data_IF_609852826003
#
_entry.id   IF_609852826003
#
_cell.length_a   1.000
_cell.length_b   1.000
_cell.length_c   1.000
_cell.angle_alpha   90.00
_cell.angle_beta   90.00
_cell.angle_gamma   90.00
#
_symmetry.space_group_name_H-M   'P 1'
#
loop_
_entity.id
_entity.type
_entity.pdbx_description
1 polymer ?
#
# COMPACT_ATOMS: atom_id res chain seq x y z
N UNK A 1 78.95 -46.38 -33.08
CA UNK A 1 77.95 -47.05 -31.98
C UNK A 1 78.07 -45.69 -31.11
N UNK A 2 76.66 -45.08 -31.71
CA UNK A 2 76.07 -44.07 -31.11
C UNK A 2 74.83 -43.94 -30.33
N UNK A 3 74.39 -44.38 -29.04
CA UNK A 3 73.47 -44.35 -28.14
C UNK A 3 72.37 -43.30 -28.12
N UNK A 4 71.72 -42.81 -29.39
CA UNK A 4 71.15 -41.70 -28.78
C UNK A 4 69.67 -41.89 -27.80
N UNK A 5 69.93 -41.55 -25.84
CA UNK A 5 69.00 -41.21 -25.20
C UNK A 5 68.07 -40.02 -25.21
N UNK A 6 66.86 -40.39 -26.26
CA UNK A 6 65.56 -39.52 -26.38
C UNK A 6 64.61 -39.25 -24.45
N UNK A 7 65.13 -37.79 -24.07
CA UNK A 7 64.14 -37.54 -22.99
C UNK A 7 62.98 -37.67 -23.64
N UNK A 8 62.46 -38.11 -22.45
CA UNK A 8 60.40 -38.06 -22.65
C UNK A 8 60.77 -36.84 -21.54
N UNK A 9 60.12 -35.52 -22.04
CA UNK A 9 59.89 -34.57 -21.16
C UNK A 9 58.87 -34.38 -20.76
N UNK A 10 58.78 -33.97 -19.21
CA UNK A 10 57.26 -33.98 -18.28
C UNK A 10 56.38 -33.20 -18.44
N UNK A 11 55.21 -33.56 -19.55
CA UNK A 11 53.81 -33.05 -19.61
C UNK A 11 52.86 -33.26 -18.55
N UNK A 12 53.13 -33.42 -17.38
CA UNK A 12 52.10 -33.69 -16.02
C UNK A 12 52.11 -32.98 -14.89
N UNK A 13 52.94 -32.11 -15.05
CA UNK A 13 52.66 -31.21 -13.70
C UNK A 13 51.62 -29.96 -14.15
N UNK A 14 51.04 -29.59 -15.37
CA UNK A 14 50.12 -28.59 -15.53
C UNK A 14 48.67 -29.27 -15.51
N UNK A 15 48.26 -30.02 -15.38
CA UNK A 15 47.17 -30.28 -15.10
C UNK A 15 46.80 -30.25 -13.95
N UNK A 16 47.63 -31.11 -12.88
CA UNK A 16 47.47 -31.15 -11.79
C UNK A 16 47.31 -29.50 -10.75
N UNK A 17 47.82 -28.54 -11.42
CA UNK A 17 47.97 -27.82 -10.88
C UNK A 17 46.51 -26.72 -11.02
N UNK A 18 46.05 -27.00 -12.20
CA UNK A 18 44.49 -26.34 -12.74
C UNK A 18 43.88 -27.24 -11.77
N UNK A 19 43.86 -28.63 -11.94
CA UNK A 19 42.52 -29.36 -11.38
C UNK A 19 42.36 -28.35 -9.54
N UNK A 20 43.77 -28.30 -9.20
CA UNK A 20 43.47 -27.88 -7.66
C UNK A 20 43.45 -26.24 -7.28
N UNK A 21 43.40 -25.63 -8.63
CA UNK A 21 43.02 -23.82 -8.27
C UNK A 21 41.59 -23.67 -8.99
N UNK A 22 40.98 -25.01 -9.33
CA UNK A 22 39.50 -25.05 -9.88
C UNK A 22 38.80 -25.76 -8.46
N UNK A 23 39.42 -26.46 -8.05
CA UNK A 23 39.21 -27.06 -6.33
C UNK A 23 39.10 -25.84 -5.46
N UNK A 24 40.00 -24.83 -5.28
CA UNK A 24 40.39 -23.73 -4.33
C UNK A 24 39.49 -22.49 -4.81
N UNK A 25 38.72 -22.89 -6.41
CA UNK A 25 37.74 -21.62 -6.61
C UNK A 25 36.36 -22.14 -6.20
N UNK A 26 36.07 -24.10 -6.16
CA UNK A 26 35.21 -24.30 -5.47
C UNK A 26 34.21 -24.13 -4.09
N UNK A 27 35.81 -24.40 -3.80
CA UNK A 27 35.96 -24.00 -2.05
C UNK A 27 35.58 -22.41 -1.60
N UNK A 28 36.30 -21.87 -2.61
CA UNK A 28 35.93 -20.61 -1.82
C UNK A 28 34.28 -19.77 -2.69
N UNK A 29 33.62 -20.16 -3.48
CA UNK A 29 32.63 -20.31 -4.09
C UNK A 29 31.77 -20.72 -3.14
N UNK A 30 31.79 -22.03 -2.39
CA UNK A 30 31.01 -22.66 -1.49
C UNK A 30 31.14 -22.00 -0.56
N UNK A 31 32.22 -21.30 0.09
CA UNK A 31 32.18 -20.39 1.69
C UNK A 31 31.53 -19.13 1.61
N UNK A 32 31.86 -18.63 0.23
CA UNK A 32 30.69 -17.75 0.27
C UNK A 32 29.41 -17.32 0.09
N UNK A 33 29.21 -18.56 -0.98
CA UNK A 33 27.47 -19.46 -0.74
C UNK A 33 27.11 -19.60 0.89
N UNK A 34 27.69 -20.56 1.56
CA UNK A 34 27.60 -20.28 3.12
C UNK A 34 27.25 -18.91 3.51
N UNK A 35 28.24 -17.83 3.82
CA UNK A 35 27.93 -16.89 4.12
C UNK A 35 27.00 -16.31 4.03
N UNK A 36 26.62 -15.89 2.35
CA UNK A 36 25.62 -15.31 2.26
C UNK A 36 24.17 -16.21 2.31
N UNK A 37 23.91 -16.98 2.32
CA UNK A 37 23.13 -17.86 3.29
C UNK A 37 22.36 -17.29 4.59
N UNK A 38 24.05 -17.79 5.25
CA UNK A 38 23.64 -17.17 6.61
C UNK A 38 23.36 -15.83 7.00
N UNK A 39 23.98 -14.97 6.33
CA UNK A 39 23.80 -13.74 6.81
C UNK A 39 22.10 -13.44 6.09
N UNK A 40 21.81 -13.60 5.01
CA UNK A 40 19.95 -14.06 4.16
C UNK A 40 19.00 -14.45 5.39
N UNK A 41 19.26 -15.68 6.15
CA UNK A 41 19.00 -15.80 6.98
C UNK A 41 18.83 -15.34 8.49
N UNK A 42 20.17 -14.68 8.79
CA UNK A 42 19.67 -13.71 10.18
C UNK A 42 19.00 -12.52 9.28
N UNK A 43 18.79 -12.09 8.55
CA UNK A 43 18.47 -11.19 7.95
C UNK A 43 16.50 -11.20 7.84
N UNK A 44 16.13 -12.51 7.48
CA UNK A 44 14.59 -12.44 7.43
C UNK A 44 14.35 -13.20 8.88
N UNK A 45 15.15 -13.84 10.05
CA UNK A 45 14.78 -13.88 11.35
C UNK A 45 14.87 -12.44 11.85
N UNK A 46 15.47 -11.39 11.85
CA UNK A 46 15.85 -10.35 12.67
C UNK A 46 14.77 -9.57 12.16
N UNK A 47 13.87 -9.62 10.99
CA UNK A 47 13.13 -8.52 10.26
C UNK A 47 11.67 -9.65 10.54
N UNK A 48 11.58 -10.57 11.50
CA UNK A 48 10.11 -11.15 11.72
C UNK A 48 9.94 -10.37 13.21
N UNK A 49 8.58 -11.09 13.43
CA UNK A 49 7.71 -10.71 14.54
C UNK A 49 9.02 -11.20 15.70
N UNK A 50 9.44 -10.39 16.76
CA UNK A 50 10.36 -10.44 17.92
C UNK A 50 9.31 -11.84 18.84
N UNK A 51 8.55 -11.73 19.20
CA UNK A 51 7.51 -12.83 19.50
C UNK A 51 5.80 -12.56 19.24
N UNK A 52 6.01 -13.46 17.74
CA UNK A 52 4.33 -13.72 17.37
C UNK A 52 2.58 -13.85 18.33
N UNK A 53 3.13 -14.50 19.20
CA UNK A 53 2.33 -14.81 20.42
C UNK A 53 2.19 -13.12 21.26
N UNK A 54 2.44 -12.52 21.05
CA UNK A 54 2.51 -11.41 22.36
C UNK A 54 2.09 -10.52 21.75
N UNK A 55 0.69 -10.53 21.37
CA UNK A 55 0.02 -9.13 20.78
C UNK A 55 -0.52 -7.82 21.72
N UNK A 56 0.31 -7.58 22.97
CA UNK A 56 0.17 -7.05 23.95
C UNK A 56 0.93 -5.52 22.64
N UNK A 57 -0.05 -4.67 23.01
CA UNK A 57 0.46 -3.03 22.40
C UNK A 57 1.64 -2.71 23.01
N UNK A 58 2.58 -1.89 22.73
CA UNK A 58 3.00 -0.69 23.52
C UNK A 58 3.66 0.23 22.59
N UNK A 59 3.60 1.60 23.55
CA UNK A 59 3.30 3.30 22.78
C UNK A 59 5.21 3.41 22.30
N UNK A 60 5.18 3.89 21.20
CA UNK A 60 6.29 4.38 21.19
C UNK A 60 6.12 5.72 20.59
N UNK A 61 7.26 6.89 21.11
CA UNK A 61 6.71 7.98 20.49
C UNK A 61 7.66 8.39 19.49
N UNK A 62 7.64 8.75 18.40
CA UNK A 62 8.74 9.27 16.99
C UNK A 62 8.68 10.97 17.46
N UNK A 63 9.43 11.71 17.65
CA UNK A 63 9.41 13.07 17.85
C UNK A 63 9.88 13.53 16.57
N UNK A 64 9.52 14.92 16.14
CA UNK A 64 9.54 15.22 15.05
C UNK A 64 11.42 15.53 14.82
N UNK A 65 12.24 15.36 13.58
CA UNK A 65 13.80 15.54 13.73
C UNK A 65 14.27 14.32 14.30
N UNK A 66 13.57 13.01 14.34
CA UNK A 66 14.21 11.65 15.68
C UNK A 66 14.55 11.08 13.92
N UNK A 67 15.90 10.71 13.75
CA UNK A 67 16.23 9.77 12.48
C UNK A 67 15.99 8.33 12.75
N UNK A 68 16.53 7.55 11.87
CA UNK A 68 16.12 6.20 11.46
C UNK A 68 16.90 5.01 13.19
N UNK A 69 18.16 5.50 13.57
CA UNK A 69 18.88 5.01 14.52
C UNK A 69 17.80 5.99 15.80
N UNK A 70 17.46 6.88 16.11
CA UNK A 70 16.67 7.13 16.68
C UNK A 70 15.12 6.84 17.37
N UNK A 71 14.62 6.04 15.95
CA UNK A 71 13.67 5.03 16.00
C UNK A 71 13.93 3.54 16.75
N UNK A 72 15.22 3.32 15.56
CA UNK A 72 15.45 1.88 16.53
C UNK A 72 15.46 1.79 17.79
N UNK A 73 16.84 2.92 18.48
CA UNK A 73 16.84 2.81 19.89
C UNK A 73 15.23 2.82 20.65
N UNK A 74 14.13 3.32 20.13
CA UNK A 74 12.70 3.56 20.96
C UNK A 74 12.23 2.29 20.96
N UNK A 75 12.55 1.42 19.41
CA UNK A 75 11.44 0.29 19.35
C UNK A 75 12.78 -1.37 20.38
N UNK A 76 13.85 -0.80 20.44
CA UNK A 76 14.68 -2.01 21.49
C UNK A 76 14.07 -1.67 22.44
N UNK A 77 14.63 -0.61 23.26
CA UNK A 77 14.26 0.02 24.18
C UNK A 77 12.84 -0.20 24.75
N UNK A 78 11.65 -0.63 23.88
CA UNK A 78 10.79 -1.03 23.96
C UNK A 78 10.35 -2.40 24.17
N UNK A 79 11.18 -3.30 23.60
CA UNK A 79 11.01 -4.91 23.16
C UNK A 79 10.68 -5.40 22.13
N UNK A 80 10.42 -4.18 21.02
CA UNK A 80 9.61 -4.69 19.68
C UNK A 80 10.49 -5.07 18.89
N UNK A 81 11.82 -5.14 18.65
CA UNK A 81 12.78 -6.03 17.68
C UNK A 81 13.90 -6.53 18.13
N UNK A 82 14.16 -6.98 17.51
CA UNK A 82 15.33 -8.21 17.97
C UNK A 82 16.80 -7.52 17.62
N UNK A 83 16.69 -6.80 16.60
CA UNK A 83 17.98 -5.96 16.38
C UNK A 83 18.18 -4.33 15.63
N UNK A 84 18.84 -3.87 16.82
CA UNK A 84 18.57 -1.84 16.25
C UNK A 84 19.44 -2.09 14.43
N UNK A 85 19.74 -2.97 14.95
CA UNK A 85 21.15 -2.90 13.40
C UNK A 85 20.01 -3.75 12.03
N UNK A 86 19.08 -4.10 12.36
CA UNK A 86 18.44 -5.18 11.48
C UNK A 86 17.21 -4.26 10.93
N UNK A 87 16.56 -3.31 11.58
CA UNK A 87 15.70 -1.95 11.79
C UNK A 87 16.46 -1.24 11.02
N UNK A 88 17.74 -0.58 11.11
CA UNK A 88 18.02 0.38 10.57
C UNK A 88 18.74 0.15 9.06
N UNK A 89 19.43 -1.57 8.53
CA UNK A 89 19.43 -2.31 7.74
C UNK A 89 17.93 -2.55 6.69
N UNK A 90 17.13 -2.73 7.49
CA UNK A 90 15.75 -2.83 6.26
C UNK A 90 15.75 -1.84 5.77
N UNK A 91 15.49 0.01 6.56
CA UNK A 91 14.73 0.93 6.23
C UNK A 91 16.20 1.26 4.96
N UNK A 92 17.15 1.19 4.93
CA UNK A 92 18.30 1.48 3.92
C UNK A 92 18.13 0.94 3.18
N UNK A 93 17.81 -0.85 2.89
CA UNK A 93 17.93 -1.71 1.60
C UNK A 93 16.34 -1.35 0.83
N UNK A 94 15.67 -0.72 1.51
CA UNK A 94 14.22 -0.76 1.31
C UNK A 94 13.86 0.86 0.65
N UNK A 95 15.31 1.32 0.75
CA UNK A 95 14.99 2.95 0.16
C UNK A 95 13.75 3.52 1.17
N UNK A 96 13.35 3.67 2.49
CA UNK A 96 12.61 3.97 3.19
C UNK A 96 12.69 5.29 3.57
N UNK A 97 12.40 6.72 2.92
CA UNK A 97 12.52 8.18 3.40
C UNK A 97 11.55 8.22 4.30
N UNK A 98 11.26 8.96 5.14
CA UNK A 98 10.16 9.50 6.09
C UNK A 98 9.75 9.07 6.92
N UNK A 99 10.27 7.75 7.76
CA UNK A 99 9.54 8.23 8.92
C UNK A 99 8.58 9.33 9.51
N UNK A 100 7.85 9.34 10.14
CA UNK A 100 6.58 10.17 10.30
C UNK A 100 7.20 10.42 11.78
N UNK A 101 6.90 11.16 12.86
CA UNK A 101 6.48 11.60 14.23
C UNK A 101 5.61 11.15 14.52
N UNK A 102 5.25 11.28 15.54
CA UNK A 102 3.56 11.01 16.39
C UNK A 102 3.71 9.48 17.80
N UNK A 103 2.63 9.21 18.12
CA UNK A 103 2.38 8.15 18.99
C UNK A 103 2.05 7.03 18.03
N UNK A 104 2.70 5.48 18.38
CA UNK A 104 2.04 4.52 17.91
C UNK A 104 2.33 3.22 18.90
N UNK A 105 1.22 2.38 18.23
CA UNK A 105 1.50 1.24 18.89
C UNK A 105 1.73 0.08 18.22
N UNK A 106 3.09 -0.57 19.18
CA UNK A 106 3.22 -1.36 18.38
C UNK A 106 3.13 -2.56 19.06
N UNK A 107 2.93 -4.04 18.43
CA UNK A 107 3.42 -5.46 19.63
C UNK A 107 4.59 -6.16 19.12
N UNK A 108 5.09 -7.08 19.80
CA UNK A 108 6.61 -7.79 19.87
C UNK A 108 5.74 -8.71 18.45
N UNK A 109 4.73 -8.89 18.19
CA UNK A 109 4.07 -9.96 17.26
C UNK A 109 4.49 -9.11 16.22
N UNK A 110 4.78 -7.76 15.41
CA UNK A 110 4.71 -6.82 14.64
C UNK A 110 6.13 -7.33 14.22
N UNK A 111 6.00 -7.68 12.90
CA UNK A 111 7.45 -7.60 12.40
C UNK A 111 7.85 -6.10 11.49
N UNK A 112 9.36 -5.98 11.15
CA UNK A 112 10.10 -4.53 11.42
C UNK A 112 9.30 -4.23 9.43
N UNK A 113 8.63 -5.00 8.72
CA UNK A 113 8.05 -4.33 7.77
C UNK A 113 6.70 -3.67 8.05
N UNK A 114 5.89 -4.28 8.94
CA UNK A 114 4.64 -4.01 9.34
C UNK A 114 5.12 -2.32 9.92
N UNK A 115 5.70 -2.75 11.16
CA UNK A 115 6.39 -1.22 11.91
C UNK A 115 6.68 -0.35 10.91
N UNK A 116 7.65 -0.63 10.55
CA UNK A 116 7.99 0.34 9.09
C UNK A 116 6.73 1.34 8.20
N UNK A 117 6.01 0.25 7.98
CA UNK A 117 4.82 0.39 7.11
C UNK A 117 3.89 1.30 8.02
N UNK A 118 4.00 1.59 9.25
CA UNK A 118 2.65 2.26 10.09
C UNK A 118 3.89 3.21 10.47
N UNK A 119 5.01 3.53 10.63
CA UNK A 119 5.63 4.32 10.58
C UNK A 119 5.48 5.77 9.34
N UNK A 120 5.78 4.97 8.34
CA UNK A 120 5.52 6.17 7.08
C UNK A 120 4.55 6.44 6.70
N UNK A 121 3.33 5.69 7.77
CA UNK A 121 1.74 6.83 7.54
C UNK A 121 1.60 7.86 8.36
N UNK A 122 2.17 7.32 9.96
CA UNK A 122 1.92 9.17 10.42
C UNK A 122 1.53 8.17 11.97
N UNK A 123 1.98 8.99 13.02
CA UNK A 123 1.58 8.65 14.81
C UNK A 123 0.41 9.56 14.75
N UNK A 124 -0.10 9.13 15.67
CA UNK A 124 -1.10 9.48 16.71
C UNK A 124 -0.25 10.90 17.27
N UNK A 125 -1.54 12.33 17.07
CA UNK A 125 -0.67 13.49 17.34
C UNK A 125 -0.43 13.54 19.12
N UNK A 126 -1.38 12.94 19.33
CA UNK A 126 -1.33 12.87 21.14
C UNK A 126 -1.57 10.89 21.74
N UNK A 127 -0.62 10.89 22.73
CA UNK A 127 -0.61 9.73 23.78
C UNK A 127 -1.94 8.42 23.20
N UNK A 128 -1.00 7.25 22.99
CA UNK A 128 -2.34 6.25 22.52
C UNK A 128 -2.21 5.40 24.01
N UNK A 129 -4.17 5.36 24.30
CA UNK A 129 -4.28 4.06 24.95
C UNK A 129 -4.84 2.92 24.47
N UNK A 130 -4.41 1.71 24.56
CA UNK A 130 -5.11 0.38 23.34
C UNK A 130 -6.84 0.16 23.86
N UNK A 131 -7.20 0.56 24.98
CA UNK A 131 -8.72 0.30 25.12
C UNK A 131 -9.88 2.09 24.80
N UNK A 132 -9.09 2.59 24.26
CA UNK A 132 -9.38 4.00 23.88
C UNK A 132 -9.13 4.49 22.33
N UNK A 133 -8.81 3.91 21.49
CA UNK A 133 -8.29 4.18 20.15
C UNK A 133 -9.22 3.05 18.94
N UNK A 134 -9.03 3.84 17.83
CA UNK A 134 -9.71 3.53 16.54
C UNK A 134 -8.67 3.24 15.65
N UNK A 135 -8.77 2.19 14.48
CA UNK A 135 -7.59 2.60 13.70
C UNK A 135 -8.32 2.17 12.58
N UNK A 136 -8.27 3.17 11.46
CA UNK A 136 -8.49 3.45 10.05
C UNK A 136 -7.53 2.86 9.34
N UNK A 137 -7.84 1.39 8.57
CA UNK A 137 -7.10 0.95 7.72
C UNK A 137 -7.27 1.26 6.38
N UNK A 138 -5.93 1.19 5.18
CA UNK A 138 -5.96 1.47 3.77
C UNK A 138 -7.00 0.53 3.01
N UNK A 139 -8.02 1.32 2.43
CA UNK A 139 -8.86 0.75 1.44
C UNK A 139 -10.04 0.60 2.36
N UNK A 140 -9.99 1.00 3.84
CA UNK A 140 -11.77 0.33 4.15
C UNK A 140 -12.59 1.75 3.74
N UNK A 141 -13.44 1.92 3.74
CA UNK A 141 -14.99 2.50 3.24
C UNK A 141 -15.38 3.05 4.27
N UNK A 142 -16.02 4.41 4.09
CA UNK A 142 -16.66 4.90 5.43
C UNK A 142 -17.85 4.11 5.85
N UNK A 143 -18.26 2.89 5.82
CA UNK A 143 -19.36 2.23 6.35
C UNK A 143 -18.32 1.26 6.91
N UNK A 144 -17.35 0.66 6.35
CA UNK A 144 -16.56 -0.17 7.75
C UNK A 144 -16.06 0.45 8.19
N UNK A 145 -15.24 1.72 8.50
CA UNK A 145 -14.97 2.72 10.07
C UNK A 145 -15.96 2.52 10.63
N UNK A 146 -17.43 2.86 10.37
CA UNK A 146 -18.71 3.02 10.95
C UNK A 146 -19.16 2.29 11.66
N UNK A 147 -18.71 1.11 11.02
CA UNK A 147 -19.10 -0.44 11.44
C UNK A 147 -18.13 -0.90 12.80
N UNK A 148 -16.80 -0.50 12.89
CA UNK A 148 -15.63 -0.35 13.39
C UNK A 148 -16.26 0.68 14.96
N UNK A 149 -15.91 1.68 14.47
CA UNK A 149 -16.72 2.42 15.49
C UNK A 149 -18.07 2.48 16.44
N UNK A 150 -18.75 1.63 15.86
CA UNK A 150 -19.69 1.22 16.86
C UNK A 150 -19.90 0.30 17.23
N UNK A 151 -18.56 -0.47 17.02
CA UNK A 151 -18.63 -1.64 18.31
C UNK A 151 -17.20 -1.26 18.82
N UNK A 152 -16.16 -0.25 18.76
CA UNK A 152 -15.45 -0.41 19.80
C UNK A 152 -15.53 1.12 20.53
N UNK A 153 -16.00 2.16 20.24
CA UNK A 153 -16.38 3.48 20.74
C UNK A 153 -17.19 3.39 21.64
N UNK A 154 -17.44 4.97 22.16
CA UNK A 154 -19.23 4.99 22.43
C UNK A 154 -19.85 5.60 21.52
N UNK A 155 -19.44 6.14 20.42
CA UNK A 155 -20.41 6.34 19.17
C UNK A 155 -21.14 5.14 18.85
N UNK A 156 -22.14 5.61 18.24
CA UNK A 156 -22.92 4.13 17.44
C UNK A 156 -22.18 4.74 15.95
N UNK A 157 -22.85 3.72 15.07
CA UNK A 157 -22.13 3.61 13.77
C UNK A 157 -23.28 4.71 12.84
N UNK A 158 -25.05 4.97 13.30
CA UNK A 158 -25.66 5.75 12.92
C UNK A 158 -25.45 7.43 13.22
N UNK A 159 -24.13 7.59 14.49
CA UNK A 159 -23.79 9.02 14.40
C UNK A 159 -22.66 9.27 13.39
N UNK A 160 -21.62 8.14 13.33
CA UNK A 160 -20.40 8.77 12.75
C UNK A 160 -21.23 8.73 11.14
N UNK A 161 -22.13 7.89 10.73
CA UNK A 161 -22.57 8.17 9.41
C UNK A 161 -23.11 9.55 8.91
N UNK A 162 -23.54 9.86 10.12
CA UNK A 162 -24.53 11.46 10.34
C UNK A 162 -23.21 12.49 10.38
N UNK A 163 -21.92 12.15 10.54
CA UNK A 163 -21.37 13.71 11.08
C UNK A 163 -20.87 12.93 9.80
N UNK A 164 -19.99 12.33 8.96
CA UNK A 164 -19.55 12.02 7.96
C UNK A 164 -20.17 12.74 6.79
N UNK A 165 -21.48 12.56 6.80
CA UNK A 165 -22.28 12.75 5.85
C UNK A 165 -23.18 14.51 6.09
N UNK A 166 -23.13 14.94 7.39
CA UNK A 166 -23.26 16.32 7.38
C UNK A 166 -22.85 17.69 6.90
N UNK A 167 -23.71 18.27 6.20
CA UNK A 167 -23.67 19.83 4.88
C UNK A 167 -22.84 20.92 6.08
N UNK A 168 -23.29 21.02 7.11
CA UNK A 168 -22.48 22.21 7.86
C UNK A 168 -21.66 21.72 8.34
N UNK A 169 -21.51 20.43 8.69
CA UNK A 169 -19.84 20.04 9.00
C UNK A 169 -19.11 20.34 8.01
N UNK A 170 -19.31 18.97 7.34
CA UNK A 170 -18.24 19.43 5.91
C UNK A 170 -17.92 21.03 5.45
N UNK A 171 -18.95 21.93 5.38
CA UNK A 171 -18.30 23.46 5.45
C UNK A 171 -17.68 24.13 6.27
N UNK A 172 -17.32 23.12 7.78
CA UNK A 172 -16.74 23.64 8.65
C UNK A 172 -15.40 23.09 8.43
N UNK A 173 -15.20 22.03 7.45
CA UNK A 173 -14.16 21.23 8.08
C UNK A 173 -13.22 22.04 6.39
N UNK A 174 -14.16 22.29 5.22
CA UNK A 174 -13.51 23.23 4.54
C UNK A 174 -13.16 24.27 4.52
N UNK A 175 -13.56 25.20 5.63
CA UNK A 175 -12.97 26.29 6.15
C UNK A 175 -11.56 26.25 6.80
N UNK A 176 -11.82 25.00 7.78
CA UNK A 176 -10.53 24.45 8.70
C UNK A 176 -9.38 23.79 7.85
N UNK A 177 -9.25 23.29 6.86
CA UNK A 177 -8.50 22.63 5.79
C UNK A 177 -8.89 23.30 4.58
N UNK A 178 -8.25 24.59 4.51
CA UNK A 178 -8.01 24.98 2.81
C UNK A 178 -7.43 24.04 1.66
N UNK A 179 -7.96 23.88 0.71
CA UNK A 179 -7.27 22.99 -0.58
C UNK A 179 -7.98 22.16 -0.40
N UNK A 180 -8.08 20.97 0.93
CA UNK A 180 -8.21 19.86 1.01
C UNK A 180 -9.74 19.23 0.40
N UNK A 181 -10.74 19.99 0.88
CA UNK A 181 -11.91 19.56 0.50
C UNK A 181 -12.55 20.91 -0.67
N UNK A 182 -12.10 21.43 -1.27
CA UNK A 182 -12.49 22.47 -2.05
C UNK A 182 -12.81 21.42 -3.44
N UNK A 183 -11.93 20.88 -4.23
CA UNK A 183 -12.81 19.75 -5.30
C UNK A 183 -13.74 19.43 -5.31
N UNK A 184 -14.00 18.36 -4.30
CA UNK A 184 -15.16 17.66 -3.46
C UNK A 184 -16.23 18.93 -3.64
N UNK A 185 -16.27 19.77 -3.17
CA UNK A 185 -17.03 20.98 -3.22
C UNK A 185 -17.59 21.41 -4.40
N UNK A 186 -16.80 21.70 -5.51
CA UNK A 186 -17.04 21.66 -6.59
C UNK A 186 -16.98 20.91 -7.36
N UNK A 187 -17.17 19.62 -7.46
CA UNK A 187 -17.47 18.19 -8.73
C UNK A 187 -18.63 18.60 -9.34
N UNK A 188 -18.51 18.55 -10.91
CA UNK A 188 -19.95 18.31 -11.58
C UNK A 188 -20.64 16.94 -10.93
N UNK A 189 -20.00 16.41 -10.35
CA UNK A 189 -20.85 15.13 -10.07
C UNK A 189 -21.27 14.87 -7.89
N UNK A 190 -21.16 15.79 -7.85
CA UNK A 190 -21.37 16.45 -5.79
C UNK A 190 -22.68 16.21 -5.29
N UNK A 191 -23.57 15.97 -6.18
CA UNK A 191 -25.10 15.28 -5.84
C UNK A 191 -25.27 14.21 -6.07
N UNK A 192 -23.96 13.12 -6.83
CA UNK A 192 -24.16 11.49 -6.51
C UNK A 192 -23.43 11.41 -5.75
N UNK A 193 -22.70 11.73 -4.53
CA UNK A 193 -21.68 11.64 -4.14
C UNK A 193 -22.27 11.06 -2.79
N UNK A 194 -21.87 9.56 -2.39
CA UNK A 194 -22.72 8.60 -1.23
C UNK A 194 -22.38 9.01 0.19
N UNK A 195 -21.00 9.20 0.10
CA UNK A 195 -20.27 10.09 1.68
C UNK A 195 -19.50 11.13 1.16
N UNK A 196 -19.80 12.20 1.74
CA UNK A 196 -18.99 13.16 1.83
C UNK A 196 -17.67 13.39 2.00
N UNK A 197 -17.18 12.93 3.01
CA UNK A 197 -15.81 12.53 3.69
C UNK A 197 -14.89 11.29 2.99
N UNK A 198 -15.73 10.05 1.81
CA UNK A 198 -15.17 9.37 1.65
C UNK A 198 -13.96 9.57 0.70
N UNK A 199 -12.65 8.76 1.31
CA UNK A 199 -11.69 9.19 0.97
C UNK A 199 -10.56 10.25 1.55
N UNK A 200 -11.31 11.03 2.41
CA UNK A 200 -10.84 11.99 3.24
C UNK A 200 -10.36 11.66 5.01
N UNK A 201 -10.90 10.39 5.33
CA UNK A 201 -10.20 9.84 6.29
C UNK A 201 -8.93 9.17 6.36
N UNK A 202 -8.26 9.62 6.67
CA UNK A 202 -7.02 9.12 6.82
C UNK A 202 -6.42 7.79 7.18
N UNK A 203 -6.20 6.92 6.74
CA UNK A 203 -5.69 5.54 7.48
C UNK A 203 -4.56 5.65 8.63
N UNK A 204 -4.85 5.83 10.09
CA UNK A 204 -4.46 5.98 10.97
C UNK A 204 -4.50 5.44 12.01
N UNK A 205 -4.26 5.36 13.83
CA UNK A 205 -4.81 5.14 14.85
C UNK A 205 -5.57 6.43 15.26
N UNK A 206 -6.43 6.68 15.81
CA UNK A 206 -7.00 7.69 16.39
C UNK A 206 -7.46 7.58 17.78
N UNK A 207 -7.29 8.28 18.87
CA UNK A 207 -7.81 7.94 19.99
C UNK A 207 -9.06 8.75 19.99
N UNK A 208 -10.39 7.98 20.17
CA UNK A 208 -11.96 8.27 20.44
C UNK A 208 -12.14 9.10 21.73
N UNK A 209 -11.41 8.39 22.60
CA UNK A 209 -12.10 9.41 24.14
C UNK A 209 -12.00 10.98 24.01
N UNK A 210 -10.97 11.51 23.62
CA UNK A 210 -10.85 12.86 23.68
C UNK A 210 -11.60 13.40 22.70
N UNK A 211 -12.64 12.97 22.25
CA UNK A 211 -13.63 13.24 21.04
C UNK A 211 -15.09 13.31 22.42
N UNK A 212 -15.30 14.49 22.24
CA UNK A 212 -17.01 14.44 22.93
C UNK A 212 -17.82 13.37 21.88
N UNK A 213 -17.75 13.96 21.04
CA UNK A 213 -18.34 13.52 19.66
C UNK A 213 -18.40 12.67 18.57
N UNK A 214 -18.82 12.20 17.56
CA UNK A 214 -18.67 11.35 16.45
C UNK A 214 -17.94 12.63 15.60
N UNK A 215 -18.43 13.67 15.14
CA UNK A 215 -17.95 14.64 14.66
C UNK A 215 -16.13 15.29 15.12
N UNK A 216 -16.53 15.47 16.40
CA UNK A 216 -14.74 15.32 16.39
C UNK A 216 -13.67 14.38 16.27
N UNK A 217 -14.48 12.98 16.17
CA UNK A 217 -13.29 11.91 15.74
C UNK A 217 -13.53 11.69 14.76
N UNK A 218 -14.04 12.33 13.60
CA UNK A 218 -14.53 12.54 11.78
C UNK A 218 -13.09 13.98 11.57
N UNK A 219 -12.93 14.89 12.47
CA UNK A 219 -12.23 15.77 12.60
C UNK A 219 -10.98 15.59 12.53
N UNK A 220 -10.65 14.63 13.72
CA UNK A 220 -9.09 13.88 13.51
C UNK A 220 -8.66 13.49 12.42
N UNK A 221 -9.62 12.64 11.79
CA UNK A 221 -9.15 12.14 10.79
C UNK A 221 -9.20 12.86 9.44
N UNK A 222 -9.85 13.82 9.40
CA UNK A 222 -9.91 14.60 8.19
C UNK A 222 -8.60 15.81 8.52
N UNK A 223 -8.17 16.41 9.56
CA UNK A 223 -7.55 17.19 10.08
C UNK A 223 -5.73 16.25 9.43
N UNK A 224 -5.65 14.66 9.89
CA UNK A 224 -4.66 14.23 9.43
C UNK A 224 -4.56 13.53 7.97
N UNK A 225 -5.74 13.51 7.23
CA UNK A 225 -5.78 14.00 5.71
C UNK A 225 -5.03 14.85 5.38
N UNK A 226 -5.57 16.53 6.07
CA UNK A 226 -4.83 17.64 5.49
C UNK A 226 -3.49 17.57 5.74
N UNK A 227 -2.71 17.36 7.00
CA UNK A 227 -1.71 17.35 7.52
C UNK A 227 -0.52 16.48 6.54
N UNK A 228 -0.82 15.56 6.00
CA UNK A 228 -0.51 14.38 4.93
C UNK A 228 -0.72 14.64 3.77
N UNK A 229 -1.68 15.72 3.26
CA UNK A 229 -1.43 15.96 1.84
C UNK A 229 -1.23 17.66 1.84
N UNK A 230 -1.09 18.75 2.42
CA UNK A 230 -0.96 19.77 2.55
C UNK A 230 0.01 20.12 1.48
N UNK A 231 0.97 19.32 2.02
CA UNK A 231 2.27 19.96 1.06
C UNK A 231 2.77 19.20 -0.41
N UNK A 232 1.38 18.30 -0.34
CA UNK A 232 1.38 18.13 -1.96
C UNK A 232 0.47 18.61 -3.36
N UNK A 233 -0.23 19.70 -2.37
CA UNK A 233 -1.19 20.49 -3.27
C UNK A 233 -0.22 21.11 -3.98
N UNK A 234 0.34 21.64 -4.55
CA UNK A 234 0.83 21.84 -5.50
C UNK A 234 1.38 20.92 -6.62
N UNK A 235 2.19 19.45 -5.98
CA UNK A 235 2.05 18.35 -7.27
C UNK A 235 1.09 18.16 -7.68
N UNK A 236 -0.30 17.83 -6.91
CA UNK A 236 -1.34 17.49 -7.44
C UNK A 236 -2.03 18.60 -8.57
N UNK A 237 -1.45 19.87 -8.40
CA UNK A 237 -2.23 20.66 -9.38
C UNK A 237 -1.48 20.87 -10.47
N UNK A 238 0.18 20.29 -10.33
CA UNK A 238 0.96 20.18 -11.35
C UNK A 238 0.70 19.03 -12.33
N UNK A 239 0.27 17.97 -11.75
CA UNK A 239 -0.33 16.52 -12.60
C UNK A 239 -1.58 16.95 -13.04
N UNK A 240 -1.75 18.23 -13.26
CA UNK A 240 -3.33 18.27 -13.27
C UNK A 240 -4.36 18.03 -12.81
N UNK A 241 -4.22 17.20 -12.08
CA UNK A 241 -5.26 16.98 -11.02
C UNK A 241 -5.61 17.66 -10.04
N UNK A 242 -6.94 17.39 -9.77
CA UNK A 242 -7.54 18.01 -8.50
C UNK A 242 -7.58 17.24 -7.38
N UNK A 243 -7.87 17.34 -5.74
CA UNK A 243 -7.39 16.95 -5.17
C UNK A 243 -8.68 15.60 -4.52
N UNK A 244 -9.64 15.54 -5.32
CA UNK A 244 -10.72 14.82 -5.01
C UNK A 244 -10.21 14.05 -6.02
N UNK A 245 -10.14 14.09 -7.33
CA UNK A 245 -9.90 13.24 -8.00
C UNK A 245 -8.40 12.21 -7.88
N UNK A 246 -7.10 12.72 -7.05
CA UNK A 246 -6.41 11.82 -6.76
C UNK A 246 -6.72 11.10 -6.05
N UNK A 247 -7.56 11.70 -4.92
CA UNK A 247 -8.02 10.59 -4.27
C UNK A 247 -8.97 9.70 -4.75
N UNK A 248 -9.63 9.70 -5.50
CA UNK A 248 -10.79 8.81 -6.03
C UNK A 248 -9.68 8.16 -6.94
N UNK A 249 -8.75 8.61 -7.66
CA UNK A 249 -7.85 7.36 -8.66
C UNK A 249 -6.45 6.88 -7.50
N UNK A 250 -6.85 7.00 -6.46
CA UNK A 250 -6.16 6.41 -5.31
C UNK A 250 -6.43 5.51 -4.64
N UNK A 251 -7.81 5.66 -4.64
CA UNK A 251 -8.94 4.75 -3.52
C UNK A 251 -9.03 2.94 -4.84
N UNK A 252 -8.96 3.34 -6.26
CA UNK A 252 -9.03 2.44 -6.97
C UNK A 252 -8.02 1.46 -7.48
N UNK A 253 -6.61 2.72 -7.17
CA UNK A 253 -4.64 1.65 -6.73
C UNK A 253 -4.83 1.02 -5.87
N UNK A 254 -5.49 1.39 -4.64
CA UNK A 254 -5.13 0.34 -3.32
C UNK A 254 -5.57 -0.46 -3.44
N UNK A 255 -6.74 -1.05 -4.36
CA UNK A 255 -7.41 -2.19 -4.36
C UNK A 255 -7.12 -2.74 -5.12
N UNK A 256 -6.01 -2.41 -6.92
CA UNK A 256 -5.84 -3.31 -7.64
C UNK A 256 -4.31 -3.69 -7.36
N UNK A 257 -3.44 -2.58 -7.01
CA UNK A 257 -1.73 -2.26 -6.39
C UNK A 257 -1.57 -3.61 -5.46
N UNK A 258 -0.48 -4.47 -6.06
CA UNK A 258 0.15 -5.30 -4.80
C UNK A 258 1.31 -4.83 -4.00
N UNK A 259 2.25 -4.42 -4.99
CA UNK A 259 3.37 -3.40 -4.47
C UNK A 259 3.08 -2.32 -5.32
N UNK A 260 4.50 -1.25 -4.79
CA UNK A 260 4.94 0.31 -5.55
C UNK A 260 5.13 0.61 -6.75
N UNK A 261 5.50 -0.68 -7.23
CA UNK A 261 5.75 -0.37 -8.75
C UNK A 261 4.31 -0.84 -9.75
N UNK A 262 3.96 -2.14 -9.29
CA UNK A 262 2.15 -1.94 -9.74
C UNK A 262 1.46 -1.11 -9.64
N UNK A 263 1.55 -0.36 -8.36
CA UNK A 263 0.62 0.89 -7.98
C UNK A 263 0.88 1.83 -9.32
N UNK A 264 2.18 1.97 -9.09
CA UNK A 264 2.77 3.37 -10.34
C UNK A 264 2.25 3.31 -11.30
N UNK A 265 2.49 2.07 -12.04
CA UNK A 265 1.39 1.59 -13.14
C UNK A 265 0.72 1.58 -13.65
N UNK A 266 -0.49 0.68 -12.33
CA UNK A 266 -1.75 0.37 -12.67
C UNK A 266 -2.36 2.32 -12.58
N UNK A 267 -1.61 3.10 -12.35
CA UNK A 267 -1.92 4.55 -12.34
C UNK A 267 -1.88 4.98 -12.96
N UNK A 268 -0.74 5.07 -14.02
CA UNK A 268 -0.63 5.52 -15.44
C UNK A 268 -1.58 4.52 -16.38
N UNK A 269 -1.77 3.22 -16.62
CA UNK A 269 -2.88 2.60 -16.83
C UNK A 269 -4.21 3.77 -16.96
N UNK A 270 -4.70 3.99 -15.72
CA UNK A 270 -5.93 4.67 -15.31
C UNK A 270 -6.10 6.08 -15.80
N UNK A 271 -5.15 6.64 -15.46
CA UNK A 271 -4.97 8.15 -16.55
C UNK A 271 -4.66 8.13 -18.10
N UNK A 272 -3.99 6.81 -18.66
CA UNK A 272 -4.23 6.95 -20.23
C UNK A 272 -5.78 6.11 -20.61
N UNK A 273 -6.40 5.94 -19.58
CA UNK A 273 -7.43 5.36 -19.97
C UNK A 273 -8.66 7.16 -19.85
N UNK A 274 -8.14 7.58 -18.90
CA UNK A 274 -9.18 8.91 -18.67
C UNK A 274 -8.79 9.75 -19.76
N UNK A 275 -7.02 10.01 -20.48
CA UNK A 275 -6.77 10.48 -21.70
C UNK A 275 -7.58 10.43 -22.23
N UNK A 276 -7.89 8.80 -22.66
CA UNK A 276 -8.58 8.79 -23.99
C UNK A 276 -10.36 8.41 -23.70
N UNK A 277 -10.92 9.00 -22.99
CA UNK A 277 -12.10 9.05 -22.50
C UNK A 277 -12.73 7.77 -22.34
N UNK A 278 -12.13 6.73 -21.79
CA UNK A 278 -12.13 5.67 -21.52
C UNK A 278 -12.68 5.09 -20.31
N UNK A 279 -13.96 4.28 -19.89
CA UNK A 279 -14.17 3.34 -19.18
C UNK A 279 -13.00 3.38 -18.00
N UNK A 280 -12.91 3.43 -16.96
CA UNK A 280 -12.05 2.48 -16.17
C UNK A 280 -12.23 1.00 -15.91
N UNK A 281 -13.09 0.65 -15.56
CA UNK A 281 -13.96 -0.56 -15.66
C UNK A 281 -13.16 -1.28 -14.05
N UNK A 282 -13.28 -0.89 -13.26
CA UNK A 282 -13.30 -1.25 -12.22
C UNK A 282 -14.24 -2.15 -11.39
N UNK A 283 -14.13 -2.93 -10.83
CA UNK A 283 -14.82 -4.23 -9.94
C UNK A 283 -14.82 -3.40 -8.48
N UNK A 284 -14.35 -2.75 -8.23
CA UNK A 284 -14.60 -1.87 -6.62
C UNK A 284 -15.34 -1.28 -6.78
N UNK A 285 -15.12 -0.20 -7.60
CA UNK A 285 -16.20 0.93 -8.29
C UNK A 285 -17.84 0.40 -8.35
N UNK A 286 -18.31 -0.96 -9.13
CA UNK A 286 -19.00 -1.53 -9.14
C UNK A 286 -19.41 -2.16 -7.83
N UNK A 287 -18.39 -2.66 -7.24
CA UNK A 287 -19.10 -3.41 -5.88
C UNK A 287 -19.34 -2.41 -4.65
N UNK A 288 -18.80 -1.37 -4.86
CA UNK A 288 -18.69 0.09 -3.88
C UNK A 288 -20.30 0.58 -4.17
N UNK A 289 -20.32 0.82 -5.75
CA UNK A 289 -21.80 1.16 -6.29
C UNK A 289 -23.34 0.51 -5.59
N UNK A 290 -23.05 -0.72 -5.67
CA UNK A 290 -23.87 -1.62 -5.07
C UNK A 290 -23.82 -2.32 -3.93
N UNK A 291 -23.45 -1.88 -2.91
CA UNK A 291 -23.09 -2.78 -1.53
C UNK A 291 -22.63 -3.63 -1.85
N UNK A 292 -21.92 -4.44 -2.50
CA UNK A 292 -21.81 -5.72 -2.81
C UNK A 292 -20.35 -5.97 -2.08
N UNK A 293 -20.13 -7.69 -1.35
CA UNK A 293 -19.10 -8.02 -0.97
C UNK A 293 -18.76 -9.39 -2.18
N UNK A 294 -19.58 -9.54 -3.24
CA UNK A 294 -19.41 -10.75 -4.30
C UNK A 294 -18.06 -10.23 -4.76
N UNK A 295 -17.69 -11.58 -4.82
CA UNK A 295 -16.37 -11.74 -5.37
C UNK A 295 -16.48 -11.65 -6.96
N UNK A 296 -17.22 -12.21 -7.64
CA UNK A 296 -17.59 -12.00 -8.86
C UNK A 296 -18.82 -11.25 -9.27
N UNK A 297 -18.67 -10.15 -10.19
CA UNK A 297 -19.59 -9.51 -10.70
C UNK A 297 -20.62 -10.35 -11.57
N UNK A 298 -21.68 -10.37 -11.65
CA UNK A 298 -22.90 -10.65 -12.86
C UNK A 298 -22.89 -9.66 -14.29
N UNK A 299 -23.18 -9.63 -14.98
CA UNK A 299 -23.51 -8.88 -16.44
C UNK A 299 -24.80 -7.81 -15.66
N UNK A 300 -24.93 -8.16 -15.09
CA UNK A 300 -26.12 -7.31 -14.86
C UNK A 300 -25.52 -6.50 -13.59
N UNK A 301 -24.84 -6.74 -12.95
CA UNK A 301 -24.15 -5.57 -11.75
C UNK A 301 -23.29 -4.94 -12.85
N UNK A 302 -22.60 -4.92 -13.82
CA UNK A 302 -21.59 -3.89 -14.51
C UNK A 302 -22.94 -3.62 -15.20
N UNK A 303 -24.02 -3.79 -15.96
CA UNK A 303 -25.12 -2.41 -16.48
C UNK A 303 -25.60 -1.65 -15.54
N UNK A 304 -25.28 -1.73 -14.21
CA UNK A 304 -25.64 -0.72 -13.26
C UNK A 304 -25.69 0.73 -13.52
N UNK A 305 -27.34 1.46 -13.50
CA UNK A 305 -26.84 3.01 -13.94
C UNK A 305 -26.27 3.37 -12.71
N UNK A 306 -26.56 3.05 -11.79
CA UNK A 306 -25.55 3.65 -10.69
C UNK A 306 -24.44 4.77 -11.23
N UNK A 307 -24.04 6.19 -10.38
CA UNK A 307 -22.89 6.78 -11.18
C UNK A 307 -21.65 6.58 -10.58
N UNK A 308 -21.27 5.62 -9.53
CA UNK A 308 -20.41 4.92 -9.73
C UNK A 308 -19.83 3.63 -10.39
N UNK A 309 -20.70 3.65 -11.36
CA UNK A 309 -20.56 2.16 -12.17
C UNK A 309 -19.61 3.03 -13.23
N UNK A 310 -18.20 2.56 -12.95
CA UNK A 310 -17.15 2.57 -13.92
C UNK A 310 -16.85 1.43 -14.99
N UNK A 311 -17.43 0.87 -15.79
CA UNK A 311 -17.37 -0.08 -16.39
C UNK A 311 -18.95 1.12 -17.65
N UNK A 312 -20.07 1.53 -16.79
CA UNK A 312 -21.08 2.33 -17.76
C UNK A 312 -20.64 3.97 -18.26
N UNK A 313 -19.67 4.66 -16.95
CA UNK A 313 -19.58 5.83 -17.14
C UNK A 313 -17.87 6.03 -17.35
N UNK A 314 -17.67 6.90 -18.31
CA UNK A 314 -16.22 7.61 -18.17
C UNK A 314 -15.75 8.44 -17.27
N UNK A 315 -14.51 8.81 -16.92
CA UNK A 315 -14.19 10.02 -16.08
C UNK A 315 -13.90 9.27 -14.54
N UNK A 316 -13.46 9.77 -13.60
CA UNK A 316 -13.39 9.81 -12.55
C UNK A 316 -14.40 9.30 -11.96
N UNK A 317 -15.80 9.09 -11.89
CA UNK A 317 -17.04 9.02 -11.32
C UNK A 317 -17.22 10.58 -10.22
N UNK A 318 -17.87 9.24 -9.08
CA UNK A 318 -18.96 10.63 -8.27
C UNK A 318 -17.66 10.90 -7.17
N UNK A 319 -16.42 10.39 -6.92
CA UNK A 319 -15.47 10.50 -5.84
C UNK A 319 -15.26 9.02 -5.61
N UNK A 320 -14.24 8.84 -4.42
CA UNK A 320 -13.60 8.23 -3.69
C UNK A 320 -14.30 6.73 -3.30
N UNK A 321 -13.88 5.31 -3.40
CA UNK A 321 -14.54 4.42 -3.48
C UNK A 321 -14.30 3.81 -1.95
N UNK A 322 -13.05 4.40 -1.34
CA UNK A 322 -12.44 4.03 0.10
C UNK A 322 -11.22 4.86 0.60
N UNK A 323 -10.60 4.96 1.77
CA UNK A 323 -9.75 5.97 2.34
C UNK A 323 -8.10 4.92 2.39
N UNK A 324 -7.86 6.03 0.88
CA UNK A 324 -6.13 5.11 0.11
C UNK A 324 -5.16 5.47 1.31
N UNK A 325 -4.05 4.56 0.70
CA UNK A 325 -2.76 4.73 1.11
C UNK A 325 -1.82 6.07 1.20
N UNK A 326 -0.97 6.60 2.25
CA UNK A 326 -0.43 7.07 1.15
C UNK A 326 0.89 6.94 0.14
N UNK A 327 0.97 5.60 -0.69
CA UNK A 327 1.68 4.84 -1.24
C UNK A 327 0.77 4.88 -2.59
N UNK A 328 -0.30 4.81 -2.17
CA UNK A 328 -1.41 5.07 -3.43
C UNK A 328 -1.58 6.32 -4.24
N UNK A 329 -1.39 7.21 -3.21
CA UNK A 329 -1.48 8.97 -3.51
C UNK A 329 -0.23 8.91 -4.31
N UNK A 330 0.73 8.42 -3.66
CA UNK A 330 1.66 8.83 -4.41
C UNK A 330 2.05 8.20 -5.98
N UNK A 331 1.33 6.60 -5.97
CA UNK A 331 1.49 6.28 -7.32
C UNK A 331 0.73 7.13 -8.25
N UNK A 332 -0.36 7.90 -7.75
CA UNK A 332 -0.98 8.28 -8.69
C UNK A 332 -0.49 9.69 -9.41
N UNK A 333 0.26 10.29 -8.62
CA UNK A 333 1.20 11.86 -8.00
C UNK A 333 2.75 11.13 -9.46
N UNK A 334 3.14 9.94 -9.66
CA UNK A 334 4.30 9.29 -9.78
C UNK A 334 4.07 8.01 -10.85
N UNK A 335 2.93 8.59 -12.16
CA UNK A 335 3.05 7.40 -12.41
C UNK A 335 3.67 6.70 -13.12
N UNK A 336 3.88 5.31 -13.23
CA UNK A 336 5.11 4.78 -14.12
C UNK A 336 4.33 4.64 -15.66
N UNK A 337 5.66 4.07 -16.74
CA UNK A 337 5.25 3.35 -17.94
C UNK A 337 4.26 3.94 -18.53
N UNK A 338 3.80 5.45 -18.81
CA UNK A 338 2.80 6.25 -18.87
C UNK A 338 2.76 6.78 -21.28
N UNK A 339 4.36 6.42 -21.05
CA UNK A 339 5.12 6.36 -22.39
C UNK A 339 4.82 5.05 -22.99
N UNK A 340 4.73 4.13 -22.61
CA UNK A 340 4.33 2.54 -22.78
C UNK A 340 2.54 2.48 -23.81
N UNK A 341 1.91 3.69 -22.94
CA UNK A 341 0.17 3.61 -23.54
C UNK A 341 -0.26 1.99 -23.15
N UNK A 342 -0.37 1.62 -22.00
CA UNK A 342 -1.07 0.46 -21.35
C UNK A 342 -2.53 1.50 -20.90
N UNK A 343 -3.18 0.01 -21.68
CA UNK A 343 -4.50 0.40 -21.42
C UNK A 343 -5.26 -0.57 -20.44
N UNK A 344 -4.63 -1.67 -20.29
CA UNK A 344 -5.02 -3.23 -19.70
C UNK A 344 -4.19 -3.76 -18.85
N UNK A 345 -4.65 -4.42 -17.81
CA UNK A 345 -3.76 -5.12 -16.92
C UNK A 345 -4.56 -6.18 -16.46
N UNK A 346 -3.69 -7.42 -16.55
CA UNK A 346 -3.98 -8.55 -15.27
C UNK A 346 -3.35 -8.60 -14.51
N UNK A 347 -3.82 -9.51 -13.23
CA UNK A 347 -3.08 -9.90 -12.34
C UNK A 347 -2.66 -11.48 -12.13
N UNK A 348 -1.81 -12.32 -12.26
CA UNK A 348 -1.40 -13.80 -11.29
C UNK A 348 -1.54 -13.62 -10.41
N UNK A 349 -2.85 -14.65 -9.47
CA UNK A 349 -3.31 -14.66 -8.59
C UNK A 349 -2.07 -15.71 -8.21
N UNK A 350 -1.23 -16.42 -8.77
CA UNK A 350 -0.46 -17.61 -8.29
C UNK A 350 1.30 -17.13 -7.53
N UNK A 351 1.32 -16.16 -8.62
CA UNK A 351 2.74 -15.22 -8.24
C UNK A 351 2.30 -14.04 -7.94
N UNK A 352 1.77 -13.64 -8.22
CA UNK A 352 1.35 -11.86 -7.60
C UNK A 352 1.95 -11.06 -8.52
N UNK A 353 2.39 -11.54 -10.06
CA UNK A 353 2.65 -10.84 -11.00
C UNK A 353 1.85 -10.28 -12.05
N UNK A 354 1.80 -8.89 -12.04
CA UNK A 354 0.74 -8.06 -13.02
C UNK A 354 1.70 -7.74 -14.22
N UNK A 355 0.58 -8.32 -15.37
CA UNK A 355 0.71 -7.85 -16.77
C UNK A 355 -0.03 -6.75 -17.48
N UNK A 356 0.62 -5.89 -18.41
CA UNK A 356 0.12 -4.83 -19.17
C UNK A 356 0.08 -5.11 -20.34
N UNK A 357 -1.05 -4.18 -21.18
CA UNK A 357 -0.79 -4.32 -22.28
C UNK A 357 -1.82 -2.70 -22.54
N UNK A 358 -1.09 -2.38 -23.66
CA UNK A 358 -1.72 -1.26 -24.65
C UNK A 358 -2.45 -1.87 -25.97
N UNK A 359 -3.35 -2.74 -26.38
CA UNK A 359 -4.38 -3.11 -27.33
C UNK A 359 -4.60 -4.04 -26.08
N UNK A 360 -6.23 -4.56 -26.86
CA UNK A 360 -7.58 -5.07 -26.15
C UNK A 360 -6.85 -7.01 -26.75
N UNK A 361 -6.36 -7.06 -28.29
CA UNK A 361 -6.11 -8.27 -28.77
C UNK A 361 -4.74 -9.19 -27.08
N UNK A 362 -4.10 -8.20 -27.49
CA UNK A 362 -3.21 -8.52 -26.24
C UNK A 362 -3.29 -8.91 -24.81
N UNK A 363 -3.72 -7.96 -24.33
CA UNK A 363 -4.73 -8.47 -23.21
C UNK A 363 -5.62 -9.64 -23.10
N UNK A 364 -6.43 -10.10 -24.11
CA UNK A 364 -7.27 -11.05 -24.09
C UNK A 364 -6.23 -12.68 -23.77
N UNK A 365 -5.17 -12.31 -24.79
CA UNK A 365 -4.41 -13.36 -24.85
C UNK A 365 -3.23 -13.86 -23.15
N UNK A 366 -3.16 -12.84 -23.25
CA UNK A 366 -2.62 -12.72 -21.40
C UNK A 366 -3.57 -13.32 -20.38
N UNK A 367 -5.14 -13.14 -20.49
CA UNK A 367 -5.66 -13.12 -19.78
C UNK A 367 -6.34 -14.69 -19.86
N UNK A 368 -6.24 -14.97 -20.60
CA UNK A 368 -6.96 -16.21 -21.24
C UNK A 368 -5.68 -17.42 -20.46
N UNK A 369 -4.58 -17.36 -20.93
CA UNK A 369 -3.45 -18.20 -20.39
C UNK A 369 -3.48 -18.08 -18.88
N UNK A 370 -4.25 -17.26 -18.22
CA UNK A 370 -3.79 -17.00 -16.42
C UNK A 370 -5.35 -17.64 -16.10
N UNK A 371 -6.61 -17.83 -16.82
CA UNK A 371 -7.94 -17.56 -16.44
C UNK A 371 -7.41 -19.53 -15.70
N UNK A 372 -7.02 -20.03 -16.48
CA UNK A 372 -6.68 -21.59 -16.56
C UNK A 372 -6.07 -22.02 -14.93
N UNK A 373 -4.90 -20.92 -14.60
CA UNK A 373 -3.85 -21.00 -13.81
C UNK A 373 -4.85 -20.09 -12.30
N UNK A 374 -6.09 -19.01 -12.55
CA UNK A 374 -6.68 -18.90 -11.64
C UNK A 374 -7.36 -19.43 -11.28
N UNK A 375 -8.38 -19.72 -11.22
CA UNK A 375 -9.56 -20.94 -11.33
C UNK A 375 -8.71 -22.40 -10.47
N UNK A 376 -7.58 -22.84 -11.15
CA UNK A 376 -6.91 -23.57 -10.04
C UNK A 376 -6.73 -23.20 -8.89
N UNK A 377 -6.17 -22.08 -8.43
CA UNK A 377 -6.20 -21.44 -6.90
C UNK A 377 -7.28 -21.26 -6.38
N UNK A 378 -8.61 -20.97 -6.84
CA UNK A 378 -10.06 -20.55 -6.45
C UNK A 378 -10.40 -22.02 -5.53
N UNK A 379 -10.82 -22.54 -6.83
CA UNK A 379 -10.91 -24.23 -6.16
C UNK A 379 -10.16 -24.88 -4.95
N UNK A 380 -9.08 -24.59 -4.53
CA UNK A 380 -8.04 -25.18 -3.49
C UNK A 380 -8.30 -24.06 -2.16
N UNK A 381 -8.96 -22.70 -2.29
CA UNK A 381 -9.53 -22.15 -1.03
C UNK A 381 -10.49 -22.38 -0.18
N UNK A 382 -11.64 -22.85 -0.95
CA UNK A 382 -13.07 -22.81 -0.55
C UNK A 382 -13.10 -24.46 -0.01
N UNK A 383 -11.89 -25.58 -0.37
CA UNK A 383 -12.24 -26.78 0.62
C UNK A 383 -11.00 -27.00 1.84
#
# INVERSE_FOLDING_TARGET
MNNGKRRQGKKRSRQGKWRLIILFLVLVALIAGGIAFVLNYQDERDYSALNSQDKKNKQVKVKDGDDVEDVANKLDKAKLIRSKKAFVHYVSSHDVSNLKSGYYLFAPSDSINEMVKTLRHGGASSPLNNQETITVREGETIEDIAAEVGQKTKFTKAEFLKAVNNKAFFNRLKEAYPGLLDSEASSKNAKDIRYRLEGYLYPATYNWKDSNNARELVNQMVAQSYTQLKNQFDTIKDAGLTVHETLTLASLVEREGIDQDSRQTIAGVFLNRIDKDMPLQSDIATKYALKTKKTNLSNKDVQSSNPYNLYKYSGYGPGPFNNPSASSIEAVLNPKDRDKNYLYFVANLKNGKVYYSANYDDHLGKSGDLEEGNTAVGDAADN
#
